data_IF_389891255917
#
_entry.id   IF_389891255917
#
_cell.length_a   1.000
_cell.length_b   1.000
_cell.length_c   1.000
_cell.angle_alpha   90.00
_cell.angle_beta   90.00
_cell.angle_gamma   90.00
#
_symmetry.space_group_name_H-M   'P 1'
#
loop_
_entity.id
_entity.type
_entity.pdbx_description
1 polymer ?
#
# COMPACT_ATOMS: atom_id res chain seq x y z
N UNK A 1 45.29 25.04 -27.13
CA UNK A 1 45.98 24.92 -25.86
C UNK A 1 45.00 26.38 -25.73
N UNK A 2 44.11 26.12 -24.39
CA UNK A 2 44.43 25.83 -22.93
C UNK A 2 42.71 24.98 -22.88
N UNK A 3 42.82 23.98 -22.61
CA UNK A 3 42.55 22.90 -21.63
C UNK A 3 41.46 23.88 -20.80
N UNK A 4 40.37 22.36 -20.56
CA UNK A 4 39.00 22.25 -20.03
C UNK A 4 39.45 21.56 -18.73
N UNK A 5 39.26 22.15 -17.20
CA UNK A 5 39.15 21.13 -16.61
C UNK A 5 37.66 20.90 -15.80
N UNK A 6 37.71 19.50 -16.74
CA UNK A 6 36.57 18.82 -16.36
C UNK A 6 36.97 18.31 -14.14
N UNK A 7 36.18 18.85 -13.76
CA UNK A 7 36.14 18.85 -12.41
C UNK A 7 35.15 17.40 -11.90
N UNK A 8 36.42 16.03 -12.15
CA UNK A 8 35.39 14.81 -11.84
C UNK A 8 35.00 14.45 -10.23
N UNK A 9 33.92 14.94 -9.94
CA UNK A 9 33.38 14.30 -8.75
C UNK A 9 33.28 13.05 -8.32
N UNK A 10 33.91 12.24 -7.38
CA UNK A 10 33.75 11.25 -7.55
C UNK A 10 32.07 10.31 -7.25
N UNK A 11 31.88 9.66 -7.83
CA UNK A 11 30.36 8.75 -8.05
C UNK A 11 30.78 8.15 -6.97
N UNK A 12 29.03 7.75 -6.14
CA UNK A 12 28.69 7.22 -4.39
C UNK A 12 29.28 5.74 -5.32
N UNK A 13 29.26 5.40 -6.60
CA UNK A 13 28.93 3.51 -7.49
C UNK A 13 30.76 3.82 -6.98
N UNK A 14 31.61 4.53 -7.43
CA UNK A 14 32.98 4.30 -7.11
C UNK A 14 33.75 4.19 -5.96
N UNK A 15 33.19 4.63 -4.80
CA UNK A 15 33.55 4.20 -3.34
C UNK A 15 33.04 3.38 -3.18
N UNK A 16 31.80 2.74 -3.35
CA UNK A 16 31.49 1.52 -2.99
C UNK A 16 32.04 0.33 -3.21
N UNK A 17 32.43 0.67 -4.72
CA UNK A 17 33.41 -0.32 -5.28
C UNK A 17 34.60 -0.38 -5.48
N UNK A 18 34.95 0.89 -4.48
CA UNK A 18 36.85 0.46 -4.26
C UNK A 18 36.77 -0.30 -2.52
N UNK A 19 36.11 0.22 -1.55
CA UNK A 19 35.64 -0.69 -0.50
C UNK A 19 35.95 -2.12 -0.64
N UNK A 20 35.04 -2.13 -1.70
CA UNK A 20 35.12 -4.62 -1.79
C UNK A 20 36.64 -4.92 -2.14
N UNK A 21 36.94 -3.82 -2.51
CA UNK A 21 38.47 -4.59 -3.86
C UNK A 21 39.45 -4.37 -2.33
N UNK A 22 39.44 -3.63 -1.22
CA UNK A 22 40.48 -3.76 -0.66
C UNK A 22 40.05 -4.58 0.43
N UNK A 23 39.20 -5.03 1.31
CA UNK A 23 38.72 -6.04 1.80
C UNK A 23 39.63 -7.29 1.31
N UNK A 24 39.68 -7.48 -0.32
CA UNK A 24 40.08 -9.19 -0.64
C UNK A 24 41.62 -8.97 -0.75
N UNK A 25 42.22 -7.86 -0.57
CA UNK A 25 43.79 -8.09 -0.78
C UNK A 25 44.16 -8.00 0.80
N UNK A 26 43.69 -7.69 1.66
CA UNK A 26 44.13 -7.94 2.69
C UNK A 26 44.17 -9.51 3.42
N UNK A 27 43.63 -10.29 2.78
CA UNK A 27 43.14 -11.84 3.08
C UNK A 27 44.49 -12.88 2.60
N UNK A 28 45.02 -12.24 1.64
CA UNK A 28 45.85 -13.18 1.42
C UNK A 28 47.77 -13.01 1.70
N UNK A 29 47.93 -12.60 2.57
CA UNK A 29 49.37 -12.41 3.68
C UNK A 29 49.72 -12.95 5.04
N UNK A 30 48.79 -14.09 5.61
CA UNK A 30 49.95 -14.77 6.63
C UNK A 30 48.97 -16.07 6.36
N UNK A 31 49.93 -17.13 6.44
CA UNK A 31 49.25 -18.40 6.38
C UNK A 31 48.10 -19.21 7.64
N UNK A 32 47.54 -19.94 7.17
CA UNK A 32 47.25 -21.26 8.19
C UNK A 32 45.81 -21.49 8.33
N UNK A 33 45.35 -22.73 7.31
CA UNK A 33 44.41 -23.62 7.80
C UNK A 33 43.01 -23.21 7.46
N UNK A 34 42.80 -23.68 6.02
CA UNK A 34 41.35 -24.21 5.87
C UNK A 34 40.31 -25.11 6.74
N UNK A 35 39.75 -24.38 7.84
CA UNK A 35 38.80 -24.82 8.43
C UNK A 35 37.12 -25.30 7.71
N UNK A 36 36.68 -25.74 7.57
CA UNK A 36 35.34 -26.63 6.83
C UNK A 36 34.02 -26.66 7.14
N UNK A 37 34.14 -25.71 8.40
CA UNK A 37 32.65 -26.35 8.85
C UNK A 37 31.79 -24.56 9.49
N UNK A 38 31.13 -24.06 9.29
CA UNK A 38 30.19 -23.45 9.98
C UNK A 38 30.16 -21.88 8.71
N UNK A 39 28.42 -22.03 7.65
CA UNK A 39 28.29 -20.88 7.26
C UNK A 39 28.48 -19.21 7.92
N UNK A 40 28.99 -18.60 6.78
CA UNK A 40 29.23 -16.99 6.97
C UNK A 40 27.94 -16.60 6.88
N UNK A 41 27.15 -16.54 7.87
CA UNK A 41 26.40 -15.44 8.34
C UNK A 41 27.09 -14.49 8.30
N UNK A 42 27.14 -13.21 7.76
CA UNK A 42 27.89 -11.73 7.88
C UNK A 42 26.90 -11.64 9.29
N UNK A 43 27.24 -11.34 10.11
CA UNK A 43 27.18 -10.63 11.59
C UNK A 43 26.00 -9.15 11.03
N UNK A 44 25.12 -9.43 11.78
CA UNK A 44 23.98 -8.14 11.26
C UNK A 44 25.01 -7.21 12.02
N UNK A 45 25.22 -5.42 10.83
CA UNK A 45 26.23 -4.71 11.91
C UNK A 45 25.42 -4.15 12.87
N UNK A 46 25.79 -5.02 14.30
CA UNK A 46 25.79 -4.70 15.64
C UNK A 46 25.57 -3.08 15.71
N UNK A 47 24.88 -2.57 15.74
CA UNK A 47 24.37 -1.34 16.24
C UNK A 47 25.72 -0.78 16.82
N UNK A 48 26.76 0.26 16.20
CA UNK A 48 27.88 0.84 16.84
C UNK A 48 27.24 1.48 18.33
N UNK A 49 28.23 1.00 19.61
CA UNK A 49 27.62 1.71 20.31
C UNK A 49 27.69 3.26 20.27
N UNK A 50 26.13 3.45 20.62
CA UNK A 50 26.38 5.21 20.25
C UNK A 50 24.86 5.16 19.42
N UNK A 51 23.40 4.31 20.37
CA UNK A 51 22.07 4.12 19.51
C UNK A 51 21.59 5.44 19.22
N UNK A 52 21.06 6.08 17.76
CA UNK A 52 20.41 6.68 17.50
C UNK A 52 19.21 7.45 18.39
N UNK A 53 19.15 8.61 18.46
CA UNK A 53 18.71 9.53 19.70
C UNK A 53 17.34 9.62 19.16
N UNK A 54 15.99 9.05 19.79
CA UNK A 54 14.58 9.21 19.26
C UNK A 54 13.83 10.34 20.11
N UNK A 55 14.80 11.41 21.14
CA UNK A 55 13.93 12.32 21.75
C UNK A 55 14.60 13.61 20.62
N UNK A 56 13.11 14.34 20.38
CA UNK A 56 13.20 15.33 19.98
C UNK A 56 13.10 16.84 20.79
N UNK A 57 13.58 17.45 21.03
CA UNK A 57 13.93 18.63 21.82
C UNK A 57 12.57 19.56 21.46
N UNK A 58 12.05 20.42 22.18
CA UNK A 58 11.26 21.66 22.03
C UNK A 58 12.27 22.48 21.42
N UNK A 59 11.84 22.78 20.24
CA UNK A 59 12.39 23.71 19.24
C UNK A 59 12.98 23.19 17.66
N UNK A 60 13.16 21.74 18.13
CA UNK A 60 13.75 21.02 16.97
C UNK A 60 12.44 19.87 16.26
N UNK A 61 13.00 19.94 15.13
CA UNK A 61 11.82 19.16 14.20
C UNK A 61 12.20 17.38 13.89
N UNK A 62 11.69 16.53 13.50
CA UNK A 62 11.32 15.21 13.43
C UNK A 62 12.03 14.88 11.97
N UNK A 63 12.77 14.05 11.64
CA UNK A 63 13.36 13.71 10.49
C UNK A 63 12.70 13.40 9.20
N UNK A 64 11.10 12.38 9.86
CA UNK A 64 10.41 12.06 8.78
C UNK A 64 8.81 12.24 9.39
N UNK A 65 8.06 12.32 8.22
CA UNK A 65 6.88 12.34 8.42
C UNK A 65 6.60 10.54 8.07
N UNK A 66 5.30 10.04 9.12
CA UNK A 66 4.79 9.04 8.88
C UNK A 66 3.28 9.05 8.64
N UNK A 67 2.97 8.85 7.43
CA UNK A 67 1.38 8.42 7.27
C UNK A 67 1.16 6.79 8.19
N UNK A 68 -0.13 7.42 9.24
CA UNK A 68 -0.10 5.85 9.98
C UNK A 68 -1.79 5.58 9.73
N UNK A 69 -1.73 4.49 10.01
CA UNK A 69 -3.31 3.84 9.41
C UNK A 69 -3.72 3.78 10.79
N UNK A 70 -5.22 3.81 10.54
CA UNK A 70 -5.72 4.33 12.08
C UNK A 70 -6.82 2.60 11.85
N UNK A 71 -7.17 1.74 11.19
CA UNK A 71 -7.86 0.74 11.45
C UNK A 71 -9.55 1.57 11.09
N UNK A 72 -9.77 0.58 12.04
CA UNK A 72 -11.36 1.29 12.37
C UNK A 72 -11.72 2.62 12.83
N UNK A 73 -10.99 3.20 13.10
CA UNK A 73 -11.29 4.92 13.30
C UNK A 73 -11.18 5.60 11.84
N UNK A 74 -10.54 5.10 10.79
CA UNK A 74 -11.15 5.09 9.88
C UNK A 74 -10.56 6.81 9.39
N UNK A 75 -9.70 7.36 10.00
CA UNK A 75 -8.57 8.45 9.30
C UNK A 75 -7.34 8.17 9.43
N UNK A 76 -6.64 8.82 8.62
CA UNK A 76 -4.89 9.13 8.31
C UNK A 76 -4.28 9.67 9.48
N UNK A 77 -3.27 9.44 10.46
CA UNK A 77 -2.66 10.33 11.46
C UNK A 77 -1.36 9.99 10.74
N UNK A 78 -0.48 11.59 10.83
CA UNK A 78 0.64 12.05 10.55
C UNK A 78 1.55 12.03 11.91
N UNK A 79 2.45 11.60 11.97
CA UNK A 79 3.29 11.36 12.68
C UNK A 79 4.97 11.38 12.39
N UNK A 80 5.56 12.38 13.42
CA UNK A 80 6.80 12.90 13.38
C UNK A 80 7.96 11.53 13.94
N UNK A 81 9.21 11.15 12.76
CA UNK A 81 10.19 10.01 13.59
C UNK A 81 11.54 10.45 13.55
N UNK A 82 12.12 10.62 14.99
CA UNK A 82 11.79 9.44 15.34
C UNK A 82 10.98 9.44 16.77
N UNK A 83 10.39 11.21 17.17
CA UNK A 83 9.78 11.27 18.34
C UNK A 83 8.37 10.74 18.36
N UNK A 84 8.00 9.99 17.47
CA UNK A 84 6.93 9.64 17.49
C UNK A 84 5.25 10.13 17.88
N UNK A 85 5.73 11.16 17.53
CA UNK A 85 4.51 12.26 18.19
C UNK A 85 3.17 12.48 16.89
N UNK A 86 1.95 12.08 17.27
CA UNK A 86 0.97 12.28 16.26
C UNK A 86 0.64 13.99 16.20
N UNK A 87 1.51 14.29 14.62
CA UNK A 87 0.94 15.75 14.47
C UNK A 87 -0.21 16.32 14.03
N UNK A 88 -0.45 15.51 13.21
CA UNK A 88 -2.23 15.91 12.61
C UNK A 88 -3.06 14.50 12.78
N UNK A 89 -4.58 14.57 12.57
CA UNK A 89 -5.33 13.57 11.57
C UNK A 89 -5.87 14.12 11.04
N UNK A 90 -5.83 13.56 9.82
CA UNK A 90 -6.55 13.29 8.63
C UNK A 90 -7.81 13.08 8.10
N UNK A 91 -8.97 13.75 8.40
CA UNK A 91 -10.21 12.48 8.40
C UNK A 91 -10.38 12.21 7.05
N UNK A 92 -10.92 11.02 6.81
CA UNK A 92 -11.29 10.13 5.43
C UNK A 92 -12.66 9.63 5.92
N UNK A 93 -12.98 8.65 6.52
CA UNK A 93 -14.01 7.51 6.52
C UNK A 93 -14.65 7.42 7.94
N UNK A 94 -14.39 8.49 9.03
CA UNK A 94 -14.81 8.32 9.43
C UNK A 94 -15.96 9.90 9.86
N UNK A 95 -16.72 10.46 10.55
CA UNK A 95 -16.97 11.76 11.30
C UNK A 95 -16.35 12.15 11.89
N UNK A 96 -15.83 13.39 11.56
CA UNK A 96 -14.80 14.18 12.46
C UNK A 96 -15.31 15.63 12.98
N UNK A 97 -15.60 15.42 14.28
CA UNK A 97 -16.36 16.53 14.93
C UNK A 97 -15.65 17.86 14.80
N UNK A 98 -14.00 17.88 15.09
CA UNK A 98 -13.13 18.92 14.86
C UNK A 98 -13.82 19.90 13.46
N UNK A 99 -13.51 19.03 12.41
CA UNK A 99 -13.42 19.63 11.00
C UNK A 99 -14.86 19.90 10.36
N UNK A 100 -15.67 19.26 10.78
CA UNK A 100 -17.28 19.23 10.32
C UNK A 100 -16.77 18.17 8.88
N UNK A 101 -15.63 17.05 8.63
CA UNK A 101 -15.92 16.41 7.50
C UNK A 101 -17.09 15.19 8.08
N UNK A 102 -17.67 15.02 6.87
CA UNK A 102 -19.24 14.48 7.34
C UNK A 102 -20.30 14.81 7.09
N UNK A 103 -20.06 16.55 7.01
CA UNK A 103 -21.44 17.07 7.48
C UNK A 103 -21.34 18.38 6.50
N UNK A 104 -20.06 19.47 6.44
CA UNK A 104 -19.69 20.31 5.48
C UNK A 104 -20.14 19.42 3.90
N UNK A 105 -20.75 20.81 3.49
CA UNK A 105 -21.18 20.49 1.27
C UNK A 105 -19.78 19.70 0.58
N UNK A 106 -18.92 20.25 0.93
CA UNK A 106 -17.73 19.95 -0.01
C UNK A 106 -17.26 18.34 0.77
N UNK A 107 -16.81 18.06 2.05
CA UNK A 107 -17.09 16.67 2.72
C UNK A 107 -18.61 15.80 1.94
N UNK A 108 -19.68 16.02 2.33
CA UNK A 108 -20.22 15.37 1.74
C UNK A 108 -20.44 14.72 0.23
N UNK A 109 -19.36 16.22 -0.56
CA UNK A 109 -19.98 15.37 -2.17
C UNK A 109 -18.50 14.87 -2.10
N UNK A 110 -17.63 14.79 -1.68
CA UNK A 110 -16.57 13.56 -1.44
C UNK A 110 -16.57 12.54 -1.38
N UNK A 111 -17.11 12.57 -0.07
CA UNK A 111 -18.25 10.91 0.53
C UNK A 111 -19.14 10.45 -0.30
N UNK A 112 -20.17 11.04 -1.47
CA UNK A 112 -21.56 10.27 -1.77
C UNK A 112 -21.23 10.31 -3.39
N UNK A 113 -19.97 11.37 -4.20
CA UNK A 113 -19.99 11.58 -5.25
C UNK A 113 -19.22 9.90 -6.06
N UNK A 114 -18.55 9.09 -5.73
CA UNK A 114 -17.93 8.30 -5.82
C UNK A 114 -18.83 6.56 -5.29
N UNK A 115 -20.07 7.39 -4.95
CA UNK A 115 -20.91 6.27 -4.33
C UNK A 115 -21.60 5.19 -5.33
N UNK A 116 -21.89 3.94 -5.30
CA UNK A 116 -22.53 3.07 -6.50
C UNK A 116 -23.84 3.37 -6.38
N UNK A 117 -24.57 3.23 -7.77
CA UNK A 117 -26.46 3.21 -7.35
C UNK A 117 -26.87 2.75 -6.28
N UNK A 118 -26.80 1.80 -6.39
CA UNK A 118 -27.31 0.40 -5.36
C UNK A 118 -26.81 1.09 -3.78
N UNK A 119 -25.28 1.44 -3.86
CA UNK A 119 -25.45 2.04 -2.16
C UNK A 119 -25.84 3.29 -1.89
N UNK A 120 -26.06 4.31 -2.53
CA UNK A 120 -27.32 5.29 -2.51
C UNK A 120 -27.97 4.88 -2.13
N UNK A 121 -29.17 4.00 -2.84
CA UNK A 121 -30.47 3.30 -2.61
C UNK A 121 -30.21 3.08 -1.07
N UNK A 122 -29.59 2.21 -0.97
CA UNK A 122 -29.33 1.54 0.70
C UNK A 122 -29.13 2.51 1.43
N UNK A 123 -28.70 3.69 1.33
CA UNK A 123 -28.19 4.57 2.30
C UNK A 123 -29.36 5.94 2.14
N UNK A 124 -30.44 5.58 1.22
CA UNK A 124 -31.15 6.71 1.27
C UNK A 124 -32.09 7.15 2.58
N UNK A 125 -32.33 5.98 3.25
CA UNK A 125 -33.25 5.98 4.34
C UNK A 125 -32.22 6.04 5.85
N UNK A 126 -30.48 5.81 5.68
CA UNK A 126 -29.68 5.39 6.38
C UNK A 126 -28.73 6.85 6.76
N UNK A 127 -29.72 8.08 6.21
CA UNK A 127 -28.86 9.50 6.32
C UNK A 127 -27.79 10.00 5.41
N UNK A 128 -27.84 8.67 4.11
CA UNK A 128 -27.37 9.42 3.00
C UNK A 128 -25.85 9.28 2.52
N UNK A 129 -25.09 8.37 3.99
CA UNK A 129 -23.41 8.42 3.51
C UNK A 129 -23.41 7.38 4.66
N UNK A 130 -22.14 6.96 4.48
CA UNK A 130 -21.31 5.74 5.44
C UNK A 130 -20.93 6.83 6.63
N UNK A 131 -21.03 6.83 8.19
CA UNK A 131 -20.71 7.21 8.84
C UNK A 131 -19.11 6.93 9.83
N UNK A 132 -18.51 5.20 8.89
CA UNK A 132 -17.53 4.95 9.76
C UNK A 132 -16.68 3.98 8.84
N UNK A 133 -15.34 3.89 8.73
CA UNK A 133 -14.44 2.93 7.71
C UNK A 133 -13.39 2.28 8.78
N UNK A 134 -12.90 1.37 7.89
CA UNK A 134 -11.85 0.87 8.29
C UNK A 134 -10.67 0.96 7.67
N UNK A 135 -9.40 2.13 7.56
CA UNK A 135 -9.16 2.50 6.78
C UNK A 135 -6.89 1.67 7.38
N UNK A 136 -6.74 1.08 6.53
CA UNK A 136 -5.50 -0.33 6.66
C UNK A 136 -4.36 -0.07 6.14
N UNK A 137 -4.25 0.37 4.56
CA UNK A 137 -2.68 0.65 3.92
C UNK A 137 -2.74 1.96 3.48
N UNK A 138 -1.87 3.08 4.29
CA UNK A 138 -1.75 4.45 3.68
C UNK A 138 -0.45 4.77 2.78
N UNK A 139 -0.34 4.68 1.57
CA UNK A 139 0.86 4.60 0.59
C UNK A 139 0.88 5.84 -0.53
N UNK A 140 2.04 6.47 0.01
CA UNK A 140 2.17 8.07 -1.00
C UNK A 140 2.64 7.66 -2.45
N UNK A 141 2.36 8.71 -3.16
CA UNK A 141 2.44 8.08 -4.53
C UNK A 141 4.07 7.82 -4.88
N UNK A 142 4.44 7.42 -6.39
CA UNK A 142 5.94 7.58 -6.21
C UNK A 142 6.39 7.47 -8.04
N UNK A 143 7.05 8.42 -8.04
CA UNK A 143 8.02 8.62 -9.32
C UNK A 143 8.95 8.06 -9.52
N UNK A 144 9.52 6.99 -10.39
CA UNK A 144 10.61 6.37 -10.58
C UNK A 144 11.30 5.58 -9.44
N UNK A 145 10.02 4.85 -8.68
CA UNK A 145 10.26 3.93 -7.32
C UNK A 145 10.97 4.58 -6.26
N UNK A 146 10.85 6.20 -6.34
CA UNK A 146 10.44 7.02 -5.02
C UNK A 146 9.18 8.39 -4.68
N UNK A 147 9.30 8.31 -3.55
CA UNK A 147 7.74 8.61 -3.30
C UNK A 147 7.88 10.21 -3.73
N UNK A 148 7.08 11.04 -4.21
CA UNK A 148 7.03 12.02 -4.78
C UNK A 148 6.38 13.08 -4.34
N UNK A 149 5.86 12.90 -3.06
CA UNK A 149 5.12 13.83 -2.46
C UNK A 149 3.41 14.29 -3.30
N UNK A 150 3.05 13.86 -3.93
CA UNK A 150 1.42 14.46 -4.91
C UNK A 150 0.63 13.99 -3.74
N UNK A 151 0.12 12.63 -3.53
CA UNK A 151 -1.09 11.87 -3.05
C UNK A 151 -0.33 10.71 -2.35
N UNK A 152 -1.17 10.56 -1.43
CA UNK A 152 -1.55 9.17 -0.53
C UNK A 152 -2.84 8.71 -0.45
N UNK A 153 -2.88 7.48 -0.70
CA UNK A 153 -4.16 6.48 -1.12
C UNK A 153 -4.28 5.61 0.25
N UNK A 154 -5.38 5.26 0.57
CA UNK A 154 -5.72 4.06 1.74
C UNK A 154 -6.84 4.02 1.16
N UNK A 155 -7.30 2.29 1.41
CA UNK A 155 -8.32 1.81 1.91
C UNK A 155 -9.45 1.76 2.91
N UNK A 156 -10.59 1.66 2.28
CA UNK A 156 -11.50 1.37 3.56
C UNK A 156 -12.05 0.16 3.44
N UNK A 157 -11.62 -1.09 4.47
CA UNK A 157 -12.21 -2.53 4.57
C UNK A 157 -13.60 -2.43 4.69
N UNK A 158 -14.34 -1.86 5.49
CA UNK A 158 -15.44 -1.92 6.10
C UNK A 158 -16.67 -1.87 5.07
N UNK A 159 -16.49 -0.54 4.03
CA UNK A 159 -17.67 -0.49 2.99
C UNK A 159 -16.81 0.07 1.24
N UNK A 160 -15.96 -1.23 1.49
CA UNK A 160 -14.95 -0.95 0.15
C UNK A 160 -14.53 -0.01 -0.83
N UNK A 161 -14.19 0.89 -0.36
CA UNK A 161 -14.03 2.09 -0.53
C UNK A 161 -12.22 1.98 -0.71
N UNK A 162 -11.98 3.02 -1.54
CA UNK A 162 -10.62 3.72 -1.71
C UNK A 162 -10.52 5.04 -1.35
N UNK A 163 -9.68 5.67 -1.11
CA UNK A 163 -9.73 7.13 -1.18
C UNK A 163 -8.38 7.54 -1.57
N UNK A 164 -8.16 9.18 -1.74
CA UNK A 164 -6.81 9.44 -2.49
C UNK A 164 -7.24 10.80 -1.17
N UNK A 165 -5.78 11.23 -0.63
CA UNK A 165 -5.40 12.40 0.00
C UNK A 165 -4.70 13.14 -1.01
N UNK A 166 -4.63 14.30 -0.82
CA UNK A 166 -3.79 15.53 -1.72
C UNK A 166 -2.51 16.02 -0.27
N UNK A 167 -1.65 15.63 -0.41
CA UNK A 167 -0.16 15.96 -0.17
C UNK A 167 -0.02 17.22 0.41
N UNK A 168 -0.20 18.72 -0.57
CA UNK A 168 -0.21 20.05 -0.57
C UNK A 168 -1.00 20.38 0.49
N UNK A 169 -2.16 19.87 0.89
CA UNK A 169 -3.53 20.36 2.04
C UNK A 169 -3.70 19.57 2.71
N UNK A 170 -3.00 18.19 2.89
CA UNK A 170 -3.48 16.90 3.88
C UNK A 170 -4.82 16.88 3.95
N UNK A 171 -5.47 17.02 3.11
CA UNK A 171 -6.84 16.68 3.34
C UNK A 171 -7.56 15.71 2.45
N UNK A 172 -8.57 14.21 2.25
CA UNK A 172 -9.01 13.38 1.27
C UNK A 172 -9.30 14.19 0.31
N UNK A 173 -9.41 14.35 -1.17
CA UNK A 173 -9.87 14.77 -2.20
C UNK A 173 -10.95 14.08 -3.17
N UNK A 174 -10.78 12.89 -2.78
CA UNK A 174 -11.37 11.85 -3.65
C UNK A 174 -11.39 10.53 -2.61
N UNK A 175 -12.77 9.88 -2.70
CA UNK A 175 -13.25 8.70 -2.48
C UNK A 175 -13.95 7.97 -3.35
N UNK A 176 -13.52 6.82 -4.06
CA UNK A 176 -14.67 5.43 -4.91
C UNK A 176 -15.16 4.49 -4.03
N UNK A 177 -15.94 3.90 -4.32
CA UNK A 177 -16.46 2.54 -4.38
C UNK A 177 -16.10 1.81 -5.43
N UNK A 178 -15.67 0.70 -5.22
CA UNK A 178 -15.41 -0.47 -6.16
C UNK A 178 -16.47 -1.45 -5.99
N UNK A 179 -16.75 -1.30 -7.57
CA UNK A 179 -18.25 -2.51 -7.77
C UNK A 179 -16.98 -3.81 -8.00
N UNK A 180 -18.01 -4.49 -8.04
CA UNK A 180 -18.19 -6.40 -8.07
C UNK A 180 -16.96 -7.29 -7.10
N UNK A 181 -16.83 -6.30 -5.86
CA UNK A 181 -16.05 -6.79 -5.14
C UNK A 181 -16.38 -6.11 -3.74
N UNK A 182 -16.02 -6.90 -2.51
CA UNK A 182 -16.55 -6.73 -1.18
C UNK A 182 -15.66 -6.43 -0.11
N UNK A 183 -15.28 -5.32 0.94
CA UNK A 183 -14.12 -5.72 1.13
C UNK A 183 -12.90 -4.73 -0.07
N UNK A 184 -11.93 -3.97 0.71
CA UNK A 184 -10.47 -3.51 -0.33
C UNK A 184 -9.80 -3.67 1.26
N UNK A 185 -9.43 -4.75 0.90
CA UNK A 185 -7.91 -5.14 2.09
C UNK A 185 -6.94 -4.50 1.89
N UNK A 186 -5.91 -5.12 1.30
CA UNK A 186 -4.29 -5.52 0.45
C UNK A 186 -4.50 -4.07 -0.61
N UNK A 187 -3.50 -2.90 -0.07
CA UNK A 187 -3.54 -1.63 -1.26
C UNK A 187 -1.80 -1.19 -1.20
N UNK A 188 -1.62 -1.01 -2.11
CA UNK A 188 -0.31 -0.41 -3.13
C UNK A 188 -0.78 0.02 -4.50
N UNK A 189 0.78 0.92 -4.50
CA UNK A 189 0.47 2.05 -5.45
C UNK A 189 1.64 0.48 -6.29
N UNK A 190 1.45 1.64 -7.74
CA UNK A 190 3.00 1.30 -8.74
C UNK A 190 3.72 1.91 -8.64
N UNK A 191 4.90 1.40 -8.19
CA UNK A 191 6.17 2.19 -7.95
C UNK A 191 6.73 3.11 -9.47
N UNK A 192 6.97 2.27 -10.39
CA UNK A 192 7.64 2.56 -11.47
C UNK A 192 6.97 2.38 -12.76
N UNK A 193 6.81 3.60 -14.26
CA UNK A 193 7.62 4.78 -13.51
C UNK A 193 6.98 6.01 -13.14
N UNK A 194 5.74 5.80 -12.53
CA UNK A 194 5.31 6.67 -11.47
C UNK A 194 3.93 5.82 -11.32
N UNK A 195 3.58 6.03 -10.16
CA UNK A 195 1.99 5.50 -9.55
C UNK A 195 0.87 5.90 -10.84
N UNK A 196 0.76 5.33 -11.74
CA UNK A 196 -0.60 5.11 -12.57
C UNK A 196 -1.36 4.27 -11.93
N UNK A 197 -0.89 3.17 -11.73
CA UNK A 197 -2.52 2.45 -10.59
C UNK A 197 -2.21 2.31 -9.22
N UNK A 198 -2.58 2.29 -8.38
CA UNK A 198 -3.47 1.84 -7.36
C UNK A 198 -3.79 0.46 -7.36
N UNK A 199 -3.52 -0.69 -6.69
CA UNK A 199 -3.71 -2.09 -6.77
C UNK A 199 -4.54 -2.33 -5.37
N UNK A 200 -5.39 -3.08 -5.85
CA UNK A 200 -6.17 -2.86 -4.15
C UNK A 200 -7.33 -4.54 -4.44
N UNK A 201 -7.06 -5.35 -3.30
CA UNK A 201 -7.43 -6.67 -3.26
C UNK A 201 -9.40 -6.51 -2.68
N UNK A 202 -9.67 -7.14 -3.17
CA UNK A 202 -11.53 -7.69 -2.74
C UNK A 202 -10.48 -8.80 -1.92
N UNK A 203 -11.34 -8.65 -0.47
CA UNK A 203 -10.49 -10.03 0.20
C UNK A 203 -11.57 -11.16 0.49
N UNK A 204 -12.58 -10.57 0.66
CA UNK A 204 -13.90 -11.93 0.57
C UNK A 204 -14.64 -11.87 -0.73
N UNK A 205 -14.95 -13.67 -0.98
CA UNK A 205 -14.94 -14.06 -1.99
C UNK A 205 -16.49 -14.12 -1.97
N UNK A 206 -17.50 -13.15 -3.15
CA UNK A 206 -18.46 -13.15 -2.89
C UNK A 206 -18.90 -13.68 -4.57
N UNK A 207 -20.49 -14.18 -4.76
CA UNK A 207 -21.31 -14.61 -6.06
C UNK A 207 -20.72 -12.75 -6.58
N UNK A 208 -20.39 -13.24 -8.28
CA UNK A 208 -20.76 -12.12 -9.44
C UNK A 208 -21.56 -12.66 -10.43
N UNK A 209 -22.56 -11.71 -10.60
CA UNK A 209 -22.87 -10.34 -9.43
C UNK A 209 -23.69 -11.26 -7.92
N UNK A 210 -23.46 -10.11 -7.55
CA UNK A 210 -24.05 -10.47 -5.83
C UNK A 210 -25.67 -10.28 -5.95
N UNK A 211 -26.71 -10.57 -6.40
CA UNK A 211 -28.56 -10.48 -6.28
C UNK A 211 -29.08 -11.04 -5.55
N UNK A 212 -28.28 -11.66 -4.37
CA UNK A 212 -28.83 -13.05 -3.53
C UNK A 212 -29.74 -14.08 -4.28
N UNK A 213 -29.44 -14.00 -5.53
CA UNK A 213 -29.88 -15.95 -6.12
C UNK A 213 -28.54 -16.88 -5.55
N UNK A 214 -27.49 -16.22 -5.51
CA UNK A 214 -26.94 -17.34 -4.54
C UNK A 214 -26.32 -17.16 -3.38
N UNK A 215 -26.65 -17.90 -2.30
CA UNK A 215 -26.20 -17.38 -0.81
C UNK A 215 -25.29 -18.66 -0.10
N UNK A 216 -25.26 -20.17 -0.86
CA UNK A 216 -24.88 -21.01 0.24
C UNK A 216 -24.23 -21.91 -0.88
N UNK A 217 -23.87 -21.35 -2.28
CA UNK A 217 -22.71 -22.03 -3.05
C UNK A 217 -21.19 -21.57 -2.94
N UNK A 218 -20.28 -21.69 -2.50
CA UNK A 218 -19.19 -20.79 -2.26
C UNK A 218 -18.15 -21.30 -3.50
N UNK A 219 -18.43 -22.38 -4.15
CA UNK A 219 -18.08 -22.94 -5.53
C UNK A 219 -18.36 -21.16 -6.55
N UNK A 220 -18.93 -20.56 -6.27
CA UNK A 220 -19.65 -19.73 -7.50
C UNK A 220 -19.21 -18.16 -6.26
N UNK A 221 -18.04 -18.14 -5.92
CA UNK A 221 -17.77 -16.77 -5.31
C UNK A 221 -16.31 -16.82 -5.61
N UNK A 222 -16.17 -15.69 -5.73
CA UNK A 222 -14.94 -14.66 -6.81
C UNK A 222 -14.30 -13.94 -5.75
N UNK A 223 -13.00 -13.61 -5.39
CA UNK A 223 -12.10 -12.51 -4.55
C UNK A 223 -11.90 -11.98 -6.00
N UNK A 224 -11.75 -10.30 -6.27
CA UNK A 224 -11.62 -9.24 -7.55
C UNK A 224 -10.30 -8.95 -7.19
N UNK A 225 -9.21 -9.03 -7.91
CA UNK A 225 -8.16 -7.88 -7.48
C UNK A 225 -8.96 -6.58 -8.55
N UNK A 226 -8.21 -5.39 -7.87
CA UNK A 226 -9.27 -4.29 -8.98
C UNK A 226 -7.57 -3.23 -8.74
N UNK A 227 -7.45 -2.35 -10.47
CA UNK A 227 -6.97 -1.39 -10.80
C UNK A 227 -7.52 0.03 -10.75
N UNK A 228 -7.04 0.65 -9.99
CA UNK A 228 -7.45 2.24 -9.86
C UNK A 228 -6.59 3.05 -10.67
N UNK A 229 -7.24 4.20 -11.66
CA UNK A 229 -6.03 5.13 -11.91
C UNK A 229 -5.84 6.00 -10.77
N UNK A 230 -4.62 6.53 -10.54
CA UNK A 230 -4.37 7.04 -9.48
C UNK A 230 -4.20 8.51 -9.56
N UNK A 231 -4.73 9.22 -10.77
CA UNK A 231 -5.06 10.48 -10.98
C UNK A 231 -6.30 10.79 -11.40
N UNK A 232 -6.99 10.07 -11.74
CA UNK A 232 -8.46 9.96 -12.52
C UNK A 232 -9.61 9.79 -11.13
N UNK A 233 -9.10 8.85 -10.34
CA UNK A 233 -10.04 7.87 -9.42
C UNK A 233 -10.91 7.56 -10.10
N UNK A 234 -10.68 6.47 -10.71
CA UNK A 234 -11.38 5.29 -11.73
C UNK A 234 -11.08 4.40 -11.31
N UNK A 235 -11.83 3.34 -11.72
CA UNK A 235 -11.32 1.64 -11.92
C UNK A 235 -10.93 2.03 -13.42
N UNK A 236 -9.59 1.21 -13.50
CA UNK A 236 -9.03 0.49 -14.66
C UNK A 236 -9.39 -0.26 -15.39
N UNK A 237 -9.43 -1.35 -14.69
CA UNK A 237 -9.93 -2.62 -14.76
C UNK A 237 -9.58 -3.47 -13.39
N UNK A 238 -10.18 -5.00 -13.40
CA UNK A 238 -10.82 -5.59 -12.38
C UNK A 238 -9.97 -7.33 -13.34
N UNK A 239 -9.17 -8.15 -12.37
CA UNK A 239 -9.30 -9.37 -12.56
C UNK A 239 -9.79 -10.17 -11.51
N UNK A 240 -10.50 -11.38 -12.01
CA UNK A 240 -11.18 -12.59 -11.19
C UNK A 240 -10.05 -13.20 -11.23
N UNK A 241 -9.67 -13.95 -9.61
CA UNK A 241 -9.07 -14.55 -9.09
C UNK A 241 -9.93 -16.33 -8.77
N UNK A 242 -9.02 -17.16 -8.36
CA UNK A 242 -9.06 -18.29 -7.56
C UNK A 242 -8.89 -18.07 -6.25
N UNK A 243 -9.51 -18.40 -5.13
CA UNK A 243 -9.47 -18.37 -3.85
C UNK A 243 -9.47 -16.63 -3.87
N UNK A 244 -8.96 -16.41 -2.02
CA UNK A 244 -9.47 -15.33 -2.01
C UNK A 244 -7.83 -14.02 -2.04
N UNK A 245 -7.98 -12.83 -1.67
CA UNK A 245 -6.91 -11.92 -1.64
C UNK A 245 -6.45 -11.26 -1.03
N UNK A 246 -5.51 -11.27 -0.34
CA UNK A 246 -4.95 -10.73 1.09
C UNK A 246 -4.02 -9.28 0.66
N UNK A 247 -2.73 -8.86 1.14
CA UNK A 247 -1.98 -8.26 0.78
C UNK A 247 -1.43 -8.08 -0.37
N UNK A 248 -1.12 -6.96 -1.26
CA UNK A 248 -0.35 -6.67 -2.90
C UNK A 248 0.85 -5.98 -2.83
N UNK A 249 1.37 -6.14 -3.38
CA UNK A 249 2.63 -5.11 -3.70
C UNK A 249 3.12 -5.07 -5.04
N UNK A 250 3.68 -4.12 -5.22
CA UNK A 250 4.37 -4.14 -7.07
C UNK A 250 5.81 -3.88 -7.14
N UNK A 251 6.45 -4.43 -8.20
CA UNK A 251 7.77 -4.53 -8.76
C UNK A 251 7.52 -2.96 -9.06
N UNK A 252 9.79 -3.00 -9.33
CA UNK A 252 10.23 -1.81 -9.33
C UNK A 252 10.66 -1.42 -10.89
N UNK A 253 9.40 -2.18 -11.54
CA UNK A 253 9.32 -2.38 -13.36
C UNK A 253 8.38 -1.67 -13.63
N UNK A 254 7.55 -1.66 -13.39
CA UNK A 254 6.01 -1.64 -13.77
C UNK A 254 5.34 -2.46 -14.40
N UNK A 255 5.66 -3.58 -14.46
CA UNK A 255 5.59 -5.31 -15.19
C UNK A 255 4.70 -6.48 -14.79
N UNK A 256 5.09 -6.19 -12.92
CA UNK A 256 3.80 -7.21 -12.25
C UNK A 256 3.07 -6.49 -10.69
N UNK A 257 2.34 -6.86 -10.19
CA UNK A 257 1.91 -6.45 -8.91
C UNK A 257 1.37 -7.66 -8.67
N UNK A 258 1.27 -8.22 -7.53
CA UNK A 258 1.37 -9.62 -7.11
C UNK A 258 0.71 -9.20 -5.45
N UNK A 259 -0.26 -10.27 -5.03
CA UNK A 259 -0.99 -10.71 -4.01
C UNK A 259 -1.07 -11.51 -3.65
N UNK A 260 -1.19 -11.64 -1.95
CA UNK A 260 -1.11 -13.02 -1.49
C UNK A 260 -2.68 -13.49 -1.26
N UNK A 261 -2.65 -14.94 -1.13
CA UNK A 261 -4.27 -15.50 -0.90
C UNK A 261 -4.04 -16.31 0.27
N UNK A 262 -4.90 -16.43 1.33
CA UNK A 262 -4.65 -17.26 2.88
C UNK A 262 -5.80 -18.37 2.79
N UNK A 263 -6.69 -18.19 1.87
CA UNK A 263 -8.46 -19.04 1.69
C UNK A 263 -8.32 -19.43 -0.13
N UNK A 264 -7.20 -20.78 -0.04
CA UNK A 264 -7.03 -21.27 -1.12
C UNK A 264 -8.13 -22.06 -1.61
N UNK A 265 -8.74 -22.44 -0.64
CA UNK A 265 -9.23 -23.34 -0.36
C UNK A 265 -10.72 -22.83 -1.29
N UNK A 266 -10.98 -21.81 -0.84
CA UNK A 266 -12.56 -21.52 -0.69
C UNK A 266 -13.76 -21.63 0.29
N UNK A 267 -12.61 -21.63 1.25
CA UNK A 267 -13.44 -22.25 2.49
C UNK A 267 -14.28 -20.88 3.23
N UNK A 268 -15.76 -21.42 3.69
CA UNK A 268 -16.52 -20.32 4.72
C UNK A 268 -16.69 -20.51 5.71
N UNK A 269 -15.63 -21.58 6.72
CA UNK A 269 -14.98 -21.48 8.14
C UNK A 269 -14.52 -21.47 8.03
N UNK A 270 -12.92 -21.32 9.64
CA UNK A 270 -11.85 -21.16 9.76
C UNK A 270 -11.50 -22.54 9.36
N UNK A 271 -11.98 -23.38 9.84
CA UNK A 271 -11.85 -24.49 9.48
C UNK A 271 -11.01 -24.83 8.27
N UNK A 272 -11.74 -24.95 7.27
CA UNK A 272 -11.60 -24.71 5.66
C UNK A 272 -10.99 -23.28 5.51
N UNK A 273 -10.84 -22.61 5.32
CA UNK A 273 -9.75 -21.91 5.13
C UNK A 273 -7.93 -21.72 5.52
N UNK A 274 -7.70 -23.47 6.12
CA UNK A 274 -6.66 -23.48 6.84
C UNK A 274 -6.34 -25.33 6.95
N UNK A 275 -7.17 -25.91 5.77
CA UNK A 275 -6.74 -27.22 5.24
C UNK A 275 -5.80 -27.42 4.93
N UNK A 276 -4.99 -26.16 3.73
CA UNK A 276 -3.94 -26.68 2.83
C UNK A 276 -2.99 -26.08 3.49
N UNK A 277 -1.71 -27.45 3.53
CA UNK A 277 -0.59 -26.60 3.80
C UNK A 277 0.17 -25.96 3.53
N UNK A 278 -0.28 -25.33 1.85
CA UNK A 278 0.05 -24.71 1.19
C UNK A 278 -0.87 -23.82 0.43
N UNK A 279 -1.00 -22.40 0.62
CA UNK A 279 -1.62 -21.32 -0.24
C UNK A 279 -0.55 -20.53 -1.63
N UNK A 280 -1.25 -19.96 -1.83
CA UNK A 280 -0.16 -19.44 -3.26
C UNK A 280 -0.53 -17.76 -2.93
N UNK A 281 0.45 -17.35 -3.87
CA UNK A 281 0.66 -15.61 -3.85
C UNK A 281 0.25 -15.37 -5.86
N UNK A 282 -0.77 -14.98 -6.24
CA UNK A 282 -0.93 -14.85 -7.88
C UNK A 282 -0.38 -13.41 -7.79
N UNK A 283 -0.08 -13.67 -9.45
CA UNK A 283 0.78 -12.79 -9.84
C UNK A 283 0.43 -12.23 -11.69
N UNK A 284 0.00 -10.91 -11.08
CA UNK A 284 -0.56 -10.32 -12.52
C UNK A 284 0.40 -9.62 -12.80
N UNK A 285 0.44 -10.14 -14.42
CA UNK A 285 1.29 -9.70 -15.76
C UNK A 285 0.15 -8.20 -16.60
N UNK A 286 0.87 -7.12 -15.82
CA UNK A 286 -0.05 -6.09 -16.35
C UNK A 286 -0.07 -5.81 -17.27
N UNK A 287 0.78 -5.81 -18.65
CA UNK A 287 0.87 -5.91 -19.99
C UNK A 287 0.07 -7.02 -20.50
N UNK A 288 -0.41 -7.62 -19.97
CA UNK A 288 -0.99 -9.09 -20.31
C UNK A 288 -2.44 -8.37 -20.22
N UNK A 289 -3.04 -7.83 -18.77
CA UNK A 289 -3.93 -7.31 -18.85
C UNK A 289 -4.76 -5.84 -19.44
N UNK A 290 -3.59 -4.82 -19.45
CA UNK A 290 -3.72 -4.26 -20.23
C UNK A 290 -4.36 -4.87 -21.95
N UNK A 291 -3.50 -5.81 -22.70
CA UNK A 291 -3.82 -6.08 -23.89
C UNK A 291 -4.96 -6.76 -24.31
N UNK A 292 -5.52 -7.29 -22.92
CA UNK A 292 -6.77 -8.19 -22.76
C UNK A 292 -7.98 -7.15 -22.72
N UNK A 293 -7.52 -5.62 -22.52
CA UNK A 293 -8.99 -4.49 -22.15
C UNK A 293 -9.27 -3.74 -23.45
#
# INVERSE_FOLDING_TARGET
MSQDETNKGFNRRQLLGSTAAVAAVAATSVGGTLTLTGGAATPALAQAPGGKKFEVAPGELDEYYVFFSSGQTGEVRILGLPSMRELMRIPVFNRDSATGWGQTNESLKILTEGLLPETRELLADRGGLYDNGDLHHPHPSQTDGTYDGRYLYANDKANTRVCRIRLDVMKCDKIIQLPNQHTVHGLRVQKYPKTGYVFCNGEYEVPVPNDGTILDDPKQYHAIFTAVDGETMKVAWQVMVDGNLDNVDADYQGKYCFSTCYNSEGGVTLAETMEKEQDWIVIFNIKRIEEAV
#
